data_IF_198013374420
#
_entry.id   IF_198013374420
#
_cell.length_a   1.000
_cell.length_b   1.000
_cell.length_c   1.000
_cell.angle_alpha   90.00
_cell.angle_beta   90.00
_cell.angle_gamma   90.00
#
_symmetry.space_group_name_H-M   'P 1'
#
loop_
_entity.id
_entity.type
_entity.pdbx_description
1 polymer ?
#
# COMPACT_ATOMS: atom_id res chain seq x y z
N UNK A 1 45.01 -16.75 16.84
CA UNK A 1 44.60 -15.86 16.21
C UNK A 1 43.34 -16.18 15.53
N UNK A 2 41.98 -17.00 16.41
CA UNK A 2 41.04 -17.63 15.66
C UNK A 2 39.72 -17.41 16.17
N UNK A 3 40.23 -16.19 17.01
CA UNK A 3 38.47 -15.57 17.49
C UNK A 3 37.59 -14.68 16.72
N UNK A 4 38.46 -14.19 15.86
CA UNK A 4 38.50 -12.68 14.79
C UNK A 4 36.96 -13.22 13.58
N UNK A 5 37.29 -14.78 13.13
CA UNK A 5 36.66 -15.02 12.40
C UNK A 5 34.95 -15.60 12.41
N UNK A 6 34.50 -15.58 13.73
CA UNK A 6 33.27 -16.26 14.06
C UNK A 6 32.60 -14.80 14.51
N UNK A 7 33.27 -14.03 14.72
CA UNK A 7 32.35 -12.84 15.30
C UNK A 7 31.54 -11.53 13.74
N UNK A 8 32.83 -11.70 12.98
CA UNK A 8 32.01 -11.65 11.78
C UNK A 8 31.00 -12.43 10.63
N UNK A 9 30.61 -13.27 10.96
CA UNK A 9 29.67 -14.08 10.65
C UNK A 9 27.92 -13.42 10.96
N UNK A 10 28.11 -13.21 12.24
CA UNK A 10 27.12 -12.61 12.95
C UNK A 10 27.00 -11.13 12.85
N UNK A 11 27.23 -10.41 11.67
CA UNK A 11 26.93 -9.13 11.40
C UNK A 11 26.51 -8.87 10.11
N UNK A 12 26.86 -10.25 9.25
CA UNK A 12 26.18 -9.93 7.94
C UNK A 12 24.69 -10.73 7.82
N UNK A 13 24.24 -11.11 8.55
CA UNK A 13 22.59 -12.07 8.81
C UNK A 13 21.86 -10.75 9.33
N UNK A 14 21.51 -9.64 8.65
CA UNK A 14 20.45 -9.07 9.07
C UNK A 14 19.65 -8.64 7.87
N UNK A 15 19.10 -10.01 7.57
CA UNK A 15 18.07 -10.20 6.84
C UNK A 15 16.54 -9.50 7.30
N UNK A 16 15.91 -8.59 6.85
CA UNK A 16 14.85 -7.89 6.70
C UNK A 16 13.85 -8.94 6.86
N UNK A 17 13.18 -9.21 7.72
CA UNK A 17 11.83 -9.87 7.61
C UNK A 17 11.03 -9.35 7.46
N UNK A 18 10.10 -9.37 6.22
CA UNK A 18 9.01 -8.71 5.86
C UNK A 18 7.86 -9.79 5.92
N UNK A 19 6.54 -9.51 6.61
CA UNK A 19 5.28 -10.17 6.44
C UNK A 19 4.60 -9.80 5.27
N UNK A 20 4.36 -10.94 4.45
CA UNK A 20 4.19 -10.23 3.21
C UNK A 20 2.22 -11.27 3.42
N UNK A 21 1.44 -10.28 3.60
CA UNK A 21 -0.21 -10.79 3.37
C UNK A 21 -1.25 -10.44 2.29
N UNK A 22 -1.70 -11.91 1.67
CA UNK A 22 -2.56 -11.53 0.44
C UNK A 22 -4.22 -12.15 1.12
N UNK A 23 -4.51 -11.03 0.30
CA UNK A 23 -6.55 -11.56 0.53
C UNK A 23 -6.95 -10.82 -0.76
N UNK A 24 -7.00 -11.85 -1.94
CA UNK A 24 -7.98 -11.73 -3.22
C UNK A 24 -6.92 -10.31 -4.15
N UNK A 25 -7.39 -9.06 -4.34
CA UNK A 25 -6.75 -8.24 -5.31
C UNK A 25 -6.03 -7.54 -3.94
N UNK A 26 -6.15 -8.02 -2.92
CA UNK A 26 -5.31 -6.98 -2.12
C UNK A 26 -3.85 -7.65 -1.82
N UNK A 27 -2.47 -7.10 -1.41
CA UNK A 27 -1.44 -7.61 -0.69
C UNK A 27 -0.67 -6.75 0.20
N UNK A 28 -0.35 -6.56 1.36
CA UNK A 28 0.09 -5.97 2.31
C UNK A 28 1.76 -6.30 2.53
N UNK A 29 2.68 -5.65 2.84
CA UNK A 29 3.74 -5.47 3.06
C UNK A 29 3.96 -4.78 4.76
N UNK A 30 4.40 -5.52 5.44
CA UNK A 30 5.24 -5.10 7.13
C UNK A 30 6.43 -4.47 7.00
N UNK A 31 6.66 -3.24 7.68
CA UNK A 31 8.32 -3.10 8.29
C UNK A 31 8.51 -4.10 8.58
N UNK A 32 10.07 -4.14 8.23
CA UNK A 32 10.72 -5.16 9.11
C UNK A 32 11.47 -4.60 10.66
N UNK A 33 10.53 -4.39 11.39
CA UNK A 33 11.08 -4.70 12.44
C UNK A 33 11.65 -5.73 13.11
N UNK A 34 12.93 -5.59 13.50
CA UNK A 34 14.04 -6.82 13.97
C UNK A 34 13.01 -7.43 15.50
N UNK A 35 12.50 -7.02 15.95
CA UNK A 35 12.18 -7.03 17.34
C UNK A 35 10.50 -6.85 17.50
N UNK A 36 9.48 -6.87 16.73
CA UNK A 36 8.16 -6.86 16.88
C UNK A 36 7.52 -8.43 16.70
N UNK A 37 6.95 -8.69 17.54
CA UNK A 37 6.44 -10.19 17.72
C UNK A 37 4.94 -9.81 16.39
N UNK A 38 4.39 -8.40 16.10
CA UNK A 38 3.42 -7.88 15.44
C UNK A 38 3.67 -7.19 14.28
N UNK A 39 3.32 -7.89 13.34
CA UNK A 39 3.46 -7.27 11.90
C UNK A 39 2.78 -6.15 11.60
N UNK A 40 3.37 -4.75 11.58
CA UNK A 40 2.88 -3.52 11.27
C UNK A 40 2.78 -2.90 9.99
N UNK A 41 1.39 -3.49 9.03
CA UNK A 41 1.90 -3.19 7.62
C UNK A 41 1.88 -1.75 6.97
N UNK A 42 2.89 -1.14 6.58
CA UNK A 42 3.29 -0.03 6.04
C UNK A 42 2.76 0.22 4.76
N UNK A 43 2.86 -0.56 4.14
CA UNK A 43 1.99 -0.65 2.37
C UNK A 43 1.13 -1.96 2.28
N UNK A 44 0.00 -1.05 1.57
CA UNK A 44 -1.13 -1.90 1.05
C UNK A 44 -1.03 -2.07 -0.34
N UNK A 45 -1.38 -2.80 -1.35
CA UNK A 45 -1.41 -2.61 -2.59
C UNK A 45 -2.95 -3.70 -2.66
N UNK A 46 -3.43 -2.85 -3.94
CA UNK A 46 -5.22 -3.00 -4.34
C UNK A 46 -4.72 -3.38 -5.68
N UNK A 47 -4.98 -4.53 -6.52
CA UNK A 47 -4.73 -4.84 -8.11
C UNK A 47 -5.88 -5.54 -8.17
N UNK A 48 -6.75 -4.40 -8.70
CA UNK A 48 -7.94 -4.49 -9.13
C UNK A 48 -8.01 -5.15 -10.80
N UNK A 49 -6.96 -5.79 -11.20
CA UNK A 49 -6.66 -6.33 -12.02
C UNK A 49 -6.95 -7.84 -12.35
N UNK A 50 -6.60 -8.24 -10.62
CA UNK A 50 -6.45 -9.62 -10.06
C UNK A 50 -8.30 -9.94 -9.82
N UNK A 51 -8.28 -10.94 -9.37
CA UNK A 51 -9.73 -11.24 -9.22
C UNK A 51 -10.53 -11.17 -7.80
N UNK A 52 -11.91 -9.97 -8.42
CA UNK A 52 -12.48 -8.53 -7.05
C UNK A 52 -12.69 -9.73 -6.08
N UNK A 53 -12.72 -8.53 -4.76
CA UNK A 53 -13.23 -9.13 -3.69
C UNK A 53 -13.99 -8.28 -2.92
N UNK A 54 -15.46 -8.08 -2.96
CA UNK A 54 -16.19 -7.78 -2.42
C UNK A 54 -16.28 -6.57 -1.17
N UNK A 55 -15.33 -7.12 -0.30
CA UNK A 55 -15.16 -6.62 1.36
C UNK A 55 -14.16 -5.63 0.69
N UNK A 56 -13.07 -5.85 0.02
CA UNK A 56 -11.86 -4.62 -0.23
C UNK A 56 -12.41 -3.51 -0.77
N UNK A 57 -13.52 -4.12 -2.17
CA UNK A 57 -14.25 -2.86 -3.06
C UNK A 57 -14.87 -2.00 -2.00
N UNK A 58 -15.63 -2.33 -0.75
CA UNK A 58 -16.28 -1.97 0.10
C UNK A 58 -15.68 -1.28 1.29
N UNK A 59 -14.80 -1.67 1.43
CA UNK A 59 -13.87 -1.01 2.17
C UNK A 59 -13.50 0.56 1.93
N UNK A 60 -13.36 1.48 2.85
CA UNK A 60 -13.29 3.03 2.82
C UNK A 60 -12.09 3.44 2.83
N UNK A 61 -11.87 4.27 2.05
CA UNK A 61 -10.30 5.01 2.11
C UNK A 61 -10.86 6.68 2.09
N UNK A 62 -9.79 7.59 2.95
CA UNK A 62 -9.66 9.16 2.80
C UNK A 62 -8.77 9.59 1.86
N UNK A 63 -9.31 10.33 1.10
CA UNK A 63 -8.12 10.72 -0.20
C UNK A 63 -6.97 12.12 0.89
N UNK A 64 -7.84 12.61 1.15
CA UNK A 64 -7.18 14.63 2.00
C UNK A 64 -8.07 14.60 3.73
N UNK A 65 -7.51 14.97 4.48
CA UNK A 65 -8.20 15.62 5.75
C UNK A 65 -9.48 15.68 5.65
N UNK A 66 -9.66 16.80 4.61
CA UNK A 66 -10.60 17.06 4.62
C UNK A 66 -11.66 16.56 3.66
N UNK A 67 -11.54 15.07 2.60
CA UNK A 67 -12.19 14.26 1.84
C UNK A 67 -12.99 13.49 2.48
N UNK A 68 -14.25 13.56 1.93
CA UNK A 68 -15.57 12.13 2.72
C UNK A 68 -14.87 10.79 2.48
N UNK A 69 -15.05 10.18 3.35
CA UNK A 69 -14.81 8.34 2.66
C UNK A 69 -15.61 8.37 1.67
N UNK A 70 -14.82 7.37 1.14
CA UNK A 70 -15.34 6.94 -0.73
C UNK A 70 -14.90 5.42 -0.64
N UNK A 71 -16.03 4.30 -0.75
CA UNK A 71 -15.85 2.94 -0.75
C UNK A 71 -14.67 2.80 -2.08
N UNK A 72 -13.75 2.05 -1.87
CA UNK A 72 -12.89 1.52 -2.76
C UNK A 72 -13.37 1.56 -4.08
N UNK A 73 -14.18 0.73 -3.99
CA UNK A 73 -15.21 0.36 -5.31
C UNK A 73 -15.79 1.14 -5.96
N UNK A 74 -16.55 2.71 -5.37
CA UNK A 74 -16.31 3.71 -5.94
C UNK A 74 -15.67 4.65 -6.27
N UNK A 75 -14.44 4.78 -6.02
CA UNK A 75 -13.72 5.71 -6.20
C UNK A 75 -14.23 6.04 -7.90
N UNK A 76 -13.76 7.25 -8.65
CA UNK A 76 -13.99 7.69 -10.17
C UNK A 76 -12.77 9.02 -9.90
N UNK A 77 -12.24 9.14 -11.16
CA UNK A 77 -11.44 10.19 -11.64
C UNK A 77 -11.58 11.47 -10.94
N UNK A 78 -13.04 11.88 -11.80
CA UNK A 78 -13.58 13.11 -10.86
C UNK A 78 -13.68 13.59 -9.75
N UNK A 79 -13.87 12.55 -8.51
CA UNK A 79 -13.81 12.40 -7.29
C UNK A 79 -12.25 12.43 -7.39
N UNK A 80 -11.38 11.90 -7.34
CA UNK A 80 -9.56 11.53 -7.14
C UNK A 80 -9.20 12.85 -7.24
N UNK A 81 -9.43 13.03 -8.52
CA UNK A 81 -8.48 14.57 -8.99
C UNK A 81 -8.89 15.90 -8.09
N UNK A 82 -9.71 16.26 -7.28
CA UNK A 82 -10.48 17.16 -6.33
C UNK A 82 -9.63 17.37 -4.72
N UNK A 83 -8.76 15.74 -5.08
CA UNK A 83 -8.53 15.77 -3.81
C UNK A 83 -6.80 15.04 -3.60
N UNK A 84 -6.65 14.50 -4.78
CA UNK A 84 -4.98 13.91 -5.10
C UNK A 84 -4.48 14.66 -6.13
N UNK A 85 -3.13 15.24 -6.75
CA UNK A 85 -2.79 15.40 -7.65
C UNK A 85 -2.54 14.57 -9.01
N UNK A 86 -2.44 14.62 -10.30
CA UNK A 86 -1.99 14.35 -11.02
C UNK A 86 -0.69 13.70 -10.87
N UNK A 87 -0.75 12.42 -11.31
CA UNK A 87 0.90 11.76 -10.94
C UNK A 87 1.27 12.26 -12.36
N UNK A 88 2.94 12.75 -12.10
CA UNK A 88 3.55 12.90 -13.60
C UNK A 88 4.99 11.59 -13.69
N UNK A 89 4.96 11.16 -14.44
CA UNK A 89 6.48 9.99 -14.81
C UNK A 89 7.81 10.65 -14.55
N UNK A 90 8.44 10.36 -13.70
CA UNK A 90 9.67 10.71 -13.73
C UNK A 90 10.53 11.48 -15.33
N UNK A 91 11.21 12.62 -14.93
CA UNK A 91 11.68 13.36 -16.19
C UNK A 91 13.22 12.17 -16.77
N UNK A 92 13.73 11.34 -15.75
CA UNK A 92 14.75 11.06 -16.09
C UNK A 92 14.27 8.80 -16.51
N UNK A 93 12.57 9.15 -17.08
CA UNK A 93 12.04 7.89 -17.28
C UNK A 93 12.27 7.54 -18.64
N UNK A 94 12.78 6.33 -19.36
CA UNK A 94 12.39 6.49 -21.12
C UNK A 94 11.36 6.84 -21.55
N UNK A 95 11.45 7.40 -22.45
CA UNK A 95 9.96 8.26 -23.78
C UNK A 95 9.14 7.13 -23.57
N UNK A 96 9.14 5.79 -24.00
CA UNK A 96 8.63 4.92 -24.31
C UNK A 96 7.48 4.51 -23.01
N UNK A 97 8.12 4.59 -21.84
CA UNK A 97 7.72 4.55 -20.74
C UNK A 97 6.89 5.51 -19.92
N UNK A 98 7.42 6.93 -20.26
CA UNK A 98 6.77 7.62 -19.57
C UNK A 98 5.13 8.21 -20.64
N UNK A 99 5.30 7.51 -21.99
CA UNK A 99 4.00 7.79 -22.51
C UNK A 99 3.16 6.81 -22.52
N UNK A 100 3.72 5.30 -22.08
CA UNK A 100 3.04 4.46 -21.63
C UNK A 100 2.11 4.71 -20.23
N UNK A 101 3.34 5.30 -19.05
CA UNK A 101 2.68 5.55 -18.22
C UNK A 101 1.09 6.43 -17.88
N UNK A 102 1.24 7.30 -18.97
CA UNK A 102 0.45 8.97 -19.39
C UNK A 102 -0.92 8.19 -20.32
N UNK A 103 -1.14 6.78 -20.32
CA UNK A 103 -2.03 6.21 -21.11
C UNK A 103 -3.27 5.85 -19.83
N UNK A 104 -2.90 5.61 -18.66
CA UNK A 104 -3.72 5.74 -17.56
C UNK A 104 -3.72 6.78 -16.67
N UNK A 105 -4.89 7.49 -16.02
CA UNK A 105 -5.43 8.45 -15.46
C UNK A 105 -4.86 8.26 -13.52
N UNK A 106 -3.23 8.77 -13.64
CA UNK A 106 -2.53 8.41 -12.27
C UNK A 106 -2.69 9.67 -11.45
N UNK A 107 -3.30 9.08 -10.10
CA UNK A 107 -2.71 10.48 -9.00
C UNK A 107 -2.08 9.98 -7.66
N UNK A 108 -1.84 10.77 -7.29
CA UNK A 108 -0.57 10.39 -6.54
C UNK A 108 -0.49 11.82 -4.79
N UNK A 109 -0.48 11.54 -3.67
CA UNK A 109 -0.54 12.53 -2.95
C UNK A 109 -0.80 11.62 -1.69
N UNK A 110 -0.28 12.35 0.08
CA UNK A 110 -0.64 11.94 1.08
C UNK A 110 -0.22 9.99 1.51
N UNK A 111 0.68 9.61 0.62
CA UNK A 111 1.11 8.65 0.82
C UNK A 111 -0.01 7.26 -0.18
N UNK A 112 -0.84 8.14 -0.84
CA UNK A 112 -1.70 7.34 -1.43
C UNK A 112 -1.45 7.31 -3.01
N UNK A 113 -1.81 6.18 -3.86
CA UNK A 113 -1.42 6.54 -5.18
C UNK A 113 -2.83 5.59 -5.79
N UNK A 114 -3.40 6.27 -7.13
CA UNK A 114 -4.65 5.71 -7.52
C UNK A 114 -4.55 5.73 -9.09
N UNK A 115 -4.40 4.66 -9.47
CA UNK A 115 -4.71 4.26 -10.66
C UNK A 115 -6.41 4.26 -11.94
N UNK A 116 -6.49 4.75 -12.87
CA UNK A 116 -7.32 4.41 -13.73
C UNK A 116 -7.15 3.92 -15.06
N UNK A 117 -7.81 2.95 -15.50
CA UNK A 117 -7.71 3.02 -16.98
C UNK A 117 -8.74 2.58 -17.83
N UNK A 118 -9.29 3.45 -18.77
CA UNK A 118 -10.55 3.87 -19.47
C UNK A 118 -11.31 4.29 -18.36
N UNK A 119 -11.24 5.61 -17.48
CA UNK A 119 -12.40 5.29 -16.54
C UNK A 119 -12.59 4.34 -15.31
N UNK A 120 -11.99 3.18 -15.37
CA UNK A 120 -11.75 2.06 -14.32
C UNK A 120 -11.24 2.15 -13.33
N UNK A 121 -11.03 1.65 -12.16
CA UNK A 121 -10.13 1.53 -10.87
C UNK A 121 -9.55 0.55 -11.38
N UNK A 122 -7.75 0.34 -11.70
CA UNK A 122 -7.55 -0.98 -11.96
C UNK A 122 -6.12 -1.03 -10.52
N UNK A 123 -5.63 0.22 -9.75
CA UNK A 123 -5.15 -0.21 -8.72
C UNK A 123 -5.27 1.34 -7.94
N UNK A 124 -5.01 0.81 -6.11
CA UNK A 124 -5.02 1.70 -5.27
C UNK A 124 -3.40 0.98 -4.49
N UNK A 125 -2.92 2.00 -4.20
CA UNK A 125 -1.70 1.61 -3.40
C UNK A 125 -1.96 2.64 -2.03
N UNK A 126 -1.64 2.22 -0.37
CA UNK A 126 -1.38 3.20 0.50
C UNK A 126 -0.26 2.96 0.98
N UNK A 127 0.87 3.42 1.61
CA UNK A 127 2.32 3.54 2.20
C UNK A 127 2.30 5.05 3.17
N UNK A 128 2.81 4.36 4.48
CA UNK A 128 2.72 4.73 5.76
C UNK A 128 3.62 5.90 5.33
N UNK A 129 4.53 5.81 4.97
CA UNK A 129 6.21 6.42 5.15
C UNK A 129 6.73 7.05 3.60
N UNK A 130 5.73 8.31 3.41
CA UNK A 130 6.60 8.88 2.27
C UNK A 130 7.24 9.90 2.93
N UNK A 131 8.85 10.63 2.55
CA UNK A 131 9.31 11.69 3.02
C UNK A 131 8.47 13.07 2.91
N UNK A 132 8.10 13.99 4.07
CA UNK A 132 7.86 15.23 4.26
C UNK A 132 5.99 14.92 3.64
N UNK A 133 5.74 13.97 3.92
CA UNK A 133 3.99 14.38 4.10
C UNK A 133 3.31 14.22 4.58
N UNK A 134 1.99 15.55 5.08
CA UNK A 134 1.49 15.70 6.67
C UNK A 134 0.24 14.57 6.61
N UNK A 135 0.33 14.23 5.33
CA UNK A 135 -1.12 13.37 5.49
C UNK A 135 -0.99 11.93 5.80
N UNK A 136 -1.42 10.92 6.38
CA UNK A 136 -0.98 9.31 6.33
C UNK A 136 -2.60 8.83 5.80
N UNK A 137 -2.36 7.23 4.67
CA UNK A 137 -3.27 6.74 4.23
C UNK A 137 -4.45 6.48 5.32
N UNK A 138 -5.74 6.65 5.13
CA UNK A 138 -6.70 6.53 6.35
C UNK A 138 -7.93 5.28 5.71
N UNK A 139 -8.05 4.38 6.07
CA UNK A 139 -9.25 3.45 5.77
C UNK A 139 -10.06 2.61 7.04
N UNK A 140 -11.18 2.59 6.52
CA UNK A 140 -11.88 2.26 7.24
C UNK A 140 -13.20 1.14 7.04
N UNK A 141 -13.13 -0.22 8.10
CA UNK A 141 -14.43 -0.85 7.53
C UNK A 141 -15.39 -0.71 6.89
N UNK A 142 -15.80 -1.46 6.13
CA UNK A 142 -17.26 -1.53 5.36
C UNK A 142 -18.38 -0.52 6.44
N UNK A 143 -18.83 0.54 5.64
CA UNK A 143 -20.18 0.93 6.30
C UNK A 143 -19.31 1.37 8.19
N UNK A 144 -18.34 1.41 8.12
CA UNK A 144 -17.74 2.22 9.49
C UNK A 144 -17.48 3.74 9.29
N UNK A 145 -17.73 3.82 10.33
CA UNK A 145 -17.28 5.73 10.50
C UNK A 145 -15.62 6.19 11.31
N UNK A 146 -15.18 4.80 12.12
CA UNK A 146 -14.20 5.14 12.70
C UNK A 146 -13.15 4.56 11.71
N UNK A 147 -11.49 5.76 11.42
CA UNK A 147 -10.40 5.69 10.63
C UNK A 147 -9.43 5.07 11.39
N UNK A 148 -8.90 4.24 10.47
CA UNK A 148 -7.50 3.24 10.89
C UNK A 148 -6.45 4.03 9.83
N UNK A 149 -5.14 4.46 10.37
CA UNK A 149 -4.09 5.13 9.83
C UNK A 149 -3.35 4.63 9.80
N UNK A 150 -2.57 4.02 8.67
CA UNK A 150 -1.42 3.44 8.36
C UNK A 150 -0.31 4.09 9.04
N UNK A 151 0.26 2.84 9.67
CA UNK A 151 0.81 1.66 9.27
C UNK A 151 -0.50 0.60 10.45
N UNK A 152 -0.99 -0.59 9.38
CA UNK A 152 -2.09 -1.05 10.76
C UNK A 152 -1.66 -2.42 11.14
N UNK A 153 -2.17 -2.80 12.28
CA UNK A 153 -1.93 -3.81 12.66
C UNK A 153 -2.05 -5.20 11.93
N UNK A 154 -2.00 -6.57 12.28
CA UNK A 154 -3.33 -7.53 11.50
C UNK A 154 -4.28 -7.33 11.80
N UNK A 155 -5.12 -7.48 13.61
CA UNK A 155 -6.48 -6.85 13.51
C UNK A 155 -7.20 -6.03 13.41
N UNK A 156 -6.38 -5.12 12.58
CA UNK A 156 -6.42 -3.90 12.00
C UNK A 156 -7.27 -4.27 10.23
N UNK A 157 -6.48 -4.96 9.60
CA UNK A 157 -6.22 -5.25 8.61
C UNK A 157 -7.29 -6.30 8.06
N UNK A 158 -7.40 -6.70 9.41
CA UNK A 158 -8.21 -8.54 8.57
C UNK A 158 -9.90 -7.09 9.33
N UNK A 159 -10.41 -6.60 10.29
CA UNK A 159 -11.00 -5.81 10.40
C UNK A 159 -11.56 -4.72 9.00
N UNK A 160 -10.77 -4.33 8.69
CA UNK A 160 -10.73 -3.39 6.84
C UNK A 160 -11.34 -4.33 6.20
N UNK A 161 -10.22 -5.23 5.64
CA UNK A 161 -9.99 -5.92 4.21
C UNK A 161 -10.59 -7.43 4.62
N UNK A 162 -11.00 -8.13 6.09
CA UNK A 162 -11.01 -9.53 6.06
C UNK A 162 -10.04 -10.20 6.46
N UNK A 163 -9.96 -11.48 6.93
CA UNK A 163 -9.18 -12.17 6.97
C UNK A 163 -8.24 -12.78 6.03
N UNK A 164 -6.94 -12.66 5.86
CA UNK A 164 -6.55 -13.08 5.07
C UNK A 164 -6.58 -14.13 4.12
N UNK A 165 -6.40 -14.76 3.24
CA UNK A 165 -5.94 -15.96 2.33
C UNK A 165 -4.48 -16.72 2.64
N UNK A 166 -3.55 -15.75 2.63
CA UNK A 166 -2.19 -16.20 3.30
C UNK A 166 -1.70 -15.23 3.73
N UNK A 167 -0.49 -15.44 4.43
CA UNK A 167 0.17 -14.77 5.67
C UNK A 167 1.41 -15.40 5.22
N UNK A 168 2.78 -14.75 5.12
CA UNK A 168 3.94 -15.49 5.38
C UNK A 168 5.52 -14.55 5.47
N UNK A 169 6.31 -15.17 5.74
CA UNK A 169 7.21 -14.17 5.92
C UNK A 169 8.42 -13.99 4.25
N UNK A 170 8.86 -13.19 4.02
CA UNK A 170 9.61 -12.90 2.87
C UNK A 170 10.91 -12.46 3.36
N UNK A 171 11.79 -13.07 3.08
CA UNK A 171 13.25 -12.95 3.56
C UNK A 171 13.91 -12.41 1.67
N UNK A 172 14.76 -11.15 1.81
CA UNK A 172 14.99 -10.58 0.53
C UNK A 172 13.68 -9.80 -0.07
N UNK A 173 13.43 -8.68 -0.53
CA UNK A 173 13.02 -8.23 -1.99
C UNK A 173 13.92 -7.61 -2.26
N UNK A 174 14.47 -8.21 -3.72
CA UNK A 174 15.35 -7.88 -4.26
C UNK A 174 14.82 -6.58 -5.45
N UNK A 175 15.08 -5.59 -5.14
CA UNK A 175 14.87 -4.55 -6.25
C UNK A 175 15.48 -4.60 -7.10
#
# INVERSE_FOLDING_TARGET
>A
MRIALILLCLVLSGCANIWRMENGPLTAFSESLRESSEPRYTMVWIDLQKKTDARVLAAQIKLAEQAPLVAIGALRPEVVARYLPAWEPPPQWPEIVREKARQDDNYQGGGIYVSFRQGRLVYVSLVSRLRDERFHPQVAAPAATELQTLPLSRAQMDEVFGPPRRVYRVSEVRY
#
